data_IF_080529257646
#
_entry.id   IF_080529257646
#
_cell.length_a   1.000
_cell.length_b   1.000
_cell.length_c   1.000
_cell.angle_alpha   90.00
_cell.angle_beta   90.00
_cell.angle_gamma   90.00
#
_symmetry.space_group_name_H-M   'P 1'
#
loop_
_entity.id
_entity.type
_entity.pdbx_description
1 polymer ?
#
# COMPACT_ATOMS: atom_id res chain seq x y z
N UNK A 1 25.20 12.48 -41.95
CA UNK A 1 23.63 12.65 -42.09
C UNK A 1 22.86 12.30 -41.28
N UNK A 2 22.51 11.31 -40.65
CA UNK A 2 21.50 11.55 -39.14
C UNK A 2 21.25 11.87 -38.09
N UNK A 3 22.71 13.04 -37.74
CA UNK A 3 23.17 13.93 -37.23
C UNK A 3 21.70 15.27 -37.12
N UNK A 4 21.73 15.43 -37.94
CA UNK A 4 21.22 16.98 -38.51
C UNK A 4 20.17 16.79 -38.52
N UNK A 5 19.49 15.40 -38.98
CA UNK A 5 18.12 15.26 -39.02
C UNK A 5 17.33 15.45 -37.69
N UNK A 6 18.27 14.76 -36.56
CA UNK A 6 17.93 14.44 -35.24
C UNK A 6 17.47 16.12 -34.70
N UNK A 7 18.12 16.98 -34.74
CA UNK A 7 18.39 18.45 -34.78
C UNK A 7 16.78 19.00 -35.02
N UNK A 8 16.67 19.04 -36.39
CA UNK A 8 15.88 19.52 -37.33
C UNK A 8 14.44 19.09 -36.74
N UNK A 9 14.43 17.52 -36.74
CA UNK A 9 13.11 17.28 -35.25
C UNK A 9 12.39 17.96 -34.52
N UNK A 10 13.60 18.42 -33.57
CA UNK A 10 13.69 19.44 -32.51
C UNK A 10 12.53 20.32 -32.51
N UNK A 11 13.19 21.01 -33.70
CA UNK A 11 12.92 22.21 -34.26
C UNK A 11 11.84 22.79 -34.38
N UNK A 12 11.10 21.57 -35.45
CA UNK A 12 9.61 21.56 -36.28
C UNK A 12 8.66 21.16 -35.04
N UNK A 13 8.94 20.52 -33.75
CA UNK A 13 7.90 20.55 -32.77
C UNK A 13 8.51 20.95 -31.58
N UNK A 14 8.84 22.04 -31.62
CA UNK A 14 8.82 22.50 -30.25
C UNK A 14 7.52 21.95 -29.19
N UNK A 15 8.21 21.47 -27.71
CA UNK A 15 7.50 21.00 -26.81
C UNK A 15 7.16 21.97 -26.33
N UNK A 16 5.60 22.38 -26.44
CA UNK A 16 4.98 23.23 -26.22
C UNK A 16 5.25 23.65 -24.39
N UNK A 17 5.64 24.66 -24.31
CA UNK A 17 6.27 24.70 -22.68
C UNK A 17 5.20 24.65 -21.71
N UNK A 18 4.99 24.02 -20.68
CA UNK A 18 4.19 23.74 -19.76
C UNK A 18 4.25 25.21 -18.97
N UNK A 19 3.13 25.84 -18.52
CA UNK A 19 2.94 27.11 -18.06
C UNK A 19 3.31 26.28 -16.81
N UNK A 20 3.90 27.31 -15.50
CA UNK A 20 4.20 27.21 -14.09
C UNK A 20 2.54 26.92 -13.75
N UNK A 21 3.22 26.37 -12.00
CA UNK A 21 1.90 26.55 -11.46
C UNK A 21 1.05 27.83 -10.84
N UNK A 22 -0.07 28.10 -10.40
CA UNK A 22 -0.42 29.44 -10.15
C UNK A 22 0.87 29.62 -8.66
N UNK A 23 0.37 30.48 -7.85
CA UNK A 23 0.81 31.13 -7.17
C UNK A 23 0.08 30.16 -5.59
N UNK A 24 0.43 29.89 -4.93
CA UNK A 24 -0.72 29.14 -3.31
C UNK A 24 -0.23 30.58 -2.59
N UNK A 25 -1.84 30.14 -1.47
CA UNK A 25 -2.28 31.48 -0.74
C UNK A 25 -1.05 31.32 0.88
N UNK A 26 0.25 31.72 0.84
CA UNK A 26 0.90 31.65 1.98
C UNK A 26 0.40 32.02 3.33
N UNK A 27 -0.92 32.76 3.65
CA UNK A 27 -1.63 32.38 4.61
C UNK A 27 -2.26 31.46 5.16
N UNK A 28 -2.84 30.64 4.65
CA UNK A 28 -2.85 28.80 4.82
C UNK A 28 -1.88 28.51 5.08
N UNK A 29 -1.53 27.51 6.02
CA UNK A 29 -0.18 27.18 6.50
C UNK A 29 0.48 26.10 5.17
N UNK A 30 1.16 26.80 4.27
CA UNK A 30 1.55 25.98 3.08
C UNK A 30 3.51 26.59 3.59
N UNK A 31 4.11 25.71 3.03
CA UNK A 31 5.68 26.31 2.91
C UNK A 31 5.79 26.78 1.24
N UNK A 32 6.51 27.82 1.49
CA UNK A 32 7.14 28.38 0.07
C UNK A 32 8.06 28.05 -0.29
N UNK A 33 8.51 27.55 -1.60
CA UNK A 33 10.13 27.20 -1.00
C UNK A 33 11.25 27.92 -0.56
N UNK A 34 11.25 29.00 0.08
CA UNK A 34 12.09 29.69 0.75
C UNK A 34 11.67 29.31 2.48
N UNK A 35 10.87 28.68 2.52
CA UNK A 35 10.13 28.10 3.99
C UNK A 35 10.75 26.94 4.00
N UNK A 36 10.86 26.37 2.87
CA UNK A 36 11.53 24.91 2.83
C UNK A 36 13.07 24.94 2.99
N UNK A 37 13.84 26.04 2.29
CA UNK A 37 15.16 26.49 3.22
C UNK A 37 15.71 26.66 4.67
N UNK A 38 14.44 27.89 5.16
CA UNK A 38 14.38 28.16 6.05
C UNK A 38 14.45 27.05 6.96
N UNK A 39 13.17 26.13 6.99
CA UNK A 39 12.90 25.05 7.89
C UNK A 39 13.85 23.94 7.94
N UNK A 40 14.60 23.95 6.53
CA UNK A 40 15.96 23.26 7.05
C UNK A 40 16.97 23.39 7.72
N UNK A 41 16.87 24.56 8.09
CA UNK A 41 17.58 25.39 8.88
C UNK A 41 17.72 25.62 10.86
N UNK A 42 16.23 25.35 10.63
CA UNK A 42 15.64 25.83 12.10
C UNK A 42 15.60 24.28 12.68
N UNK A 43 15.47 23.24 12.06
CA UNK A 43 16.55 21.77 12.63
C UNK A 43 17.62 21.85 12.78
N UNK A 44 18.19 22.58 14.26
CA UNK A 44 19.15 22.77 14.33
C UNK A 44 18.70 21.38 15.62
N UNK A 45 19.56 20.36 15.84
CA UNK A 45 19.82 19.34 16.94
C UNK A 45 20.07 20.67 18.19
N UNK A 46 18.84 20.45 19.47
CA UNK A 46 19.09 21.49 20.45
C UNK A 46 20.30 20.17 21.05
N UNK A 47 21.05 20.57 21.00
CA UNK A 47 22.33 20.20 21.83
C UNK A 47 22.07 20.92 23.40
N UNK A 48 21.50 20.46 24.19
CA UNK A 48 21.60 20.87 25.41
C UNK A 48 21.43 20.04 26.96
N UNK A 49 22.01 19.27 27.55
CA UNK A 49 22.05 18.37 28.40
C UNK A 49 21.32 17.40 28.67
N UNK A 50 22.28 15.84 28.73
CA UNK A 50 21.92 15.03 29.60
C UNK A 50 20.47 14.33 30.20
N UNK A 51 19.62 14.47 28.88
CA UNK A 51 19.18 12.84 29.48
C UNK A 51 19.27 11.47 28.90
N UNK A 52 19.25 10.90 30.24
CA UNK A 52 19.57 9.62 30.21
C UNK A 52 18.65 9.25 28.88
N UNK A 53 19.94 8.19 28.58
CA UNK A 53 19.34 7.06 27.56
C UNK A 53 18.32 6.18 28.14
N UNK A 54 16.56 6.51 27.71
CA UNK A 54 15.95 4.90 28.03
C UNK A 54 14.69 6.56 28.24
N UNK A 55 14.46 7.21 27.00
CA UNK A 55 13.26 7.84 26.94
C UNK A 55 12.30 6.71 26.33
N UNK A 56 11.46 5.97 27.42
CA UNK A 56 10.54 5.28 27.76
C UNK A 56 9.00 5.78 26.49
N UNK A 57 8.95 4.67 25.73
CA UNK A 57 8.21 4.68 24.59
C UNK A 57 6.66 5.89 25.21
N UNK A 58 6.91 7.16 25.22
CA UNK A 58 5.74 7.99 25.34
C UNK A 58 5.30 8.60 23.96
N UNK A 59 4.13 7.49 23.14
CA UNK A 59 2.99 7.54 22.56
C UNK A 59 1.82 7.79 23.76
N UNK A 60 1.97 9.15 23.94
CA UNK A 60 0.35 9.59 24.92
C UNK A 60 -0.74 8.71 24.52
N UNK A 61 -1.40 8.77 23.51
CA UNK A 61 -1.88 7.69 22.96
C UNK A 61 -1.69 7.96 21.20
N UNK A 62 -2.37 6.34 20.77
CA UNK A 62 -2.22 6.25 19.62
C UNK A 62 -2.77 7.59 18.55
N UNK A 63 -1.87 7.95 17.27
CA UNK A 63 -2.83 9.18 16.54
C UNK A 63 -4.30 8.14 15.91
N UNK A 64 -5.15 8.92 15.50
CA UNK A 64 -5.74 8.63 14.59
C UNK A 64 -5.33 8.10 12.90
N UNK A 65 -4.57 9.43 12.14
CA UNK A 65 -4.03 9.15 11.25
C UNK A 65 -2.31 9.03 10.93
N UNK A 66 -1.94 8.34 10.20
CA UNK A 66 -0.56 7.79 9.85
C UNK A 66 -0.71 8.20 8.39
N UNK A 67 0.28 9.18 8.33
CA UNK A 67 0.95 9.70 6.47
C UNK A 67 2.20 8.62 6.32
N UNK A 68 2.40 7.64 5.21
CA UNK A 68 3.63 7.53 4.92
C UNK A 68 3.85 8.18 3.23
N UNK A 69 4.74 8.61 3.37
CA UNK A 69 5.08 9.43 2.09
C UNK A 69 6.61 8.57 1.55
N UNK A 70 6.43 8.49 0.19
CA UNK A 70 7.74 8.07 -0.41
C UNK A 70 8.64 9.47 -0.39
N UNK A 71 10.12 8.68 -0.17
CA UNK A 71 10.99 9.82 -0.01
C UNK A 71 11.69 9.34 -2.00
N UNK A 72 12.03 10.28 -2.44
CA UNK A 72 12.58 10.14 -3.82
C UNK A 72 13.79 10.18 -3.73
N UNK A 73 15.23 9.17 -3.87
CA UNK A 73 16.19 9.27 -4.08
C UNK A 73 16.91 9.98 -5.28
N UNK A 74 15.84 10.65 -6.16
CA UNK A 74 16.52 10.82 -7.37
C UNK A 74 16.81 12.41 -7.23
N UNK A 75 16.01 12.99 -6.37
CA UNK A 75 15.93 14.43 -5.98
C UNK A 75 16.54 15.08 -4.79
N UNK A 76 17.62 14.76 -3.96
CA UNK A 76 18.29 15.58 -2.98
C UNK A 76 17.38 16.82 -3.02
N UNK A 77 16.82 16.88 -1.48
CA UNK A 77 16.46 17.72 -1.02
C UNK A 77 15.12 18.57 -1.10
N UNK A 78 14.23 17.69 -1.99
CA UNK A 78 12.86 18.10 -2.72
C UNK A 78 12.04 17.45 -1.99
N UNK A 79 11.59 17.37 -0.44
CA UNK A 79 10.91 16.39 0.04
C UNK A 79 9.06 17.25 -0.14
N UNK A 80 8.57 17.52 -1.23
CA UNK A 80 7.57 18.43 -0.90
C UNK A 80 6.00 17.84 -0.70
N UNK A 81 6.14 16.74 -0.61
CA UNK A 81 5.43 15.74 -0.11
C UNK A 81 4.87 15.90 1.07
N UNK A 82 6.07 15.63 2.01
CA UNK A 82 6.11 15.80 3.43
C UNK A 82 5.57 16.91 3.90
N UNK A 83 6.38 18.37 3.27
CA UNK A 83 6.00 19.50 3.50
C UNK A 83 4.58 20.05 3.39
N UNK A 84 4.84 19.55 2.19
CA UNK A 84 2.55 19.93 1.90
C UNK A 84 1.84 19.40 3.30
N UNK A 85 2.53 18.17 3.80
CA UNK A 85 1.54 17.76 5.14
C UNK A 85 1.71 18.40 6.41
N UNK A 86 3.32 18.59 6.48
CA UNK A 86 3.78 19.06 7.94
C UNK A 86 2.98 20.68 8.39
N UNK A 87 2.49 21.06 6.95
CA UNK A 87 2.27 22.65 7.31
C UNK A 87 0.68 22.65 7.69
N UNK A 88 0.47 21.86 7.27
CA UNK A 88 -1.11 21.27 7.91
C UNK A 88 -1.19 21.02 9.82
N UNK A 89 0.27 20.31 10.08
CA UNK A 89 0.24 20.38 11.83
C UNK A 89 0.74 21.17 12.83
N UNK A 90 -0.41 21.50 13.66
CA UNK A 90 -0.43 21.92 15.16
C UNK A 90 0.20 21.49 15.95
N UNK A 91 0.94 21.63 16.51
CA UNK A 91 1.75 20.86 18.02
C UNK A 91 3.10 19.94 17.72
N UNK A 92 3.41 20.40 16.71
CA UNK A 92 4.58 19.43 16.44
C UNK A 92 5.62 18.75 17.51
N UNK A 93 5.60 17.39 17.43
CA UNK A 93 6.93 16.96 17.95
C UNK A 93 6.95 15.57 17.11
N UNK A 94 8.61 15.89 16.96
CA UNK A 94 9.49 14.39 16.73
C UNK A 94 9.94 13.54 17.41
N UNK A 95 10.04 12.47 16.75
CA UNK A 95 10.17 11.24 17.56
C UNK A 95 11.14 10.37 16.65
N UNK A 96 11.35 9.36 17.25
CA UNK A 96 12.68 8.46 16.65
C UNK A 96 11.94 6.88 17.15
N UNK A 97 11.80 6.25 15.73
CA UNK A 97 11.95 4.74 16.25
C UNK A 97 12.72 3.85 15.60
N UNK A 98 13.28 2.89 15.74
CA UNK A 98 14.40 2.14 15.21
C UNK A 98 13.50 1.30 14.10
N UNK A 99 12.24 1.24 13.74
CA UNK A 99 11.42 0.69 13.21
C UNK A 99 10.88 1.56 11.96
N UNK A 100 10.52 2.89 11.90
CA UNK A 100 9.87 3.68 11.70
C UNK A 100 10.97 4.94 11.02
N UNK A 101 12.14 4.86 11.83
CA UNK A 101 13.04 6.24 11.87
C UNK A 101 12.59 7.60 12.74
N UNK A 102 11.99 8.40 11.69
CA UNK A 102 11.77 9.63 12.34
C UNK A 102 10.42 9.84 11.65
N UNK A 103 9.79 9.98 13.23
CA UNK A 103 8.38 10.24 13.18
C UNK A 103 7.78 12.02 13.78
N UNK A 104 7.24 12.25 12.97
CA UNK A 104 6.94 13.61 13.28
C UNK A 104 5.32 13.44 13.94
N UNK A 105 4.75 13.85 15.17
CA UNK A 105 3.70 13.73 15.73
C UNK A 105 2.88 15.02 15.78
N UNK A 106 1.70 15.41 15.40
CA UNK A 106 1.28 16.65 15.49
C UNK A 106 -0.19 16.59 15.15
N UNK A 107 -0.81 17.35 15.27
CA UNK A 107 -2.50 17.54 14.75
C UNK A 107 -3.28 18.70 13.54
N UNK A 108 -4.50 17.93 13.30
CA UNK A 108 -4.97 18.70 12.44
C UNK A 108 -6.17 19.39 12.84
N UNK A 109 -6.99 20.35 12.57
CA UNK A 109 -7.86 20.93 13.63
C UNK A 109 -7.62 22.21 13.85
N UNK A 110 -8.52 22.82 14.49
CA UNK A 110 -8.12 24.50 15.10
C UNK A 110 -7.56 24.25 16.62
N UNK A 111 -7.73 25.79 16.76
CA UNK A 111 -7.56 25.96 18.48
C UNK A 111 -8.25 25.57 19.69
N UNK A 112 -9.63 25.02 18.89
CA UNK A 112 -10.78 24.93 20.29
C UNK A 112 -10.58 23.09 20.38
N UNK A 113 -9.53 22.52 20.27
CA UNK A 113 -9.21 21.30 20.80
C UNK A 113 -9.98 20.36 20.27
N UNK A 114 -10.69 20.14 19.46
CA UNK A 114 -11.15 19.64 18.67
C UNK A 114 -10.57 18.95 16.99
N UNK A 115 -9.11 17.95 17.64
CA UNK A 115 -8.37 17.97 16.92
C UNK A 115 -7.92 16.12 16.41
N UNK A 116 -7.40 16.28 15.53
CA UNK A 116 -6.82 14.79 14.74
C UNK A 116 -5.71 14.48 14.72
N UNK A 117 -4.90 13.65 15.84
CA UNK A 117 -3.81 13.52 16.18
C UNK A 117 -2.88 12.68 14.51
N UNK A 118 -2.22 13.25 14.16
CA UNK A 118 -1.31 12.16 13.34
C UNK A 118 0.09 12.13 13.30
N UNK A 119 0.48 10.88 13.43
CA UNK A 119 1.67 10.60 12.57
C UNK A 119 2.01 10.94 11.06
N UNK A 120 3.68 11.62 11.01
CA UNK A 120 4.07 11.91 9.88
C UNK A 120 5.46 11.33 9.24
N UNK A 121 5.37 10.37 8.69
CA UNK A 121 6.62 9.49 8.32
C UNK A 121 7.29 9.15 6.99
N UNK A 122 8.14 9.31 6.45
CA UNK A 122 9.01 8.68 5.27
C UNK A 122 8.84 7.23 5.46
N UNK A 123 8.95 6.98 4.07
CA UNK A 123 9.30 5.57 3.15
C UNK A 123 10.06 5.66 2.23
N UNK A 124 10.71 5.15 1.75
CA UNK A 124 11.98 4.64 0.46
C UNK A 124 10.22 4.13 -0.75
N UNK A 125 10.98 4.98 -1.67
CA UNK A 125 10.20 4.63 -3.02
C UNK A 125 9.49 3.13 -3.02
N UNK A 126 8.41 3.03 -3.33
CA UNK A 126 8.37 1.45 -4.39
C UNK A 126 7.36 0.21 -3.19
N UNK A 127 6.81 -0.46 -3.64
CA UNK A 127 5.46 -1.39 -3.11
C UNK A 127 5.99 -2.12 -2.26
N UNK A 128 7.11 -2.56 -2.23
CA UNK A 128 8.05 -3.35 -0.90
C UNK A 128 8.13 -2.35 -0.01
N UNK A 129 8.74 -1.37 -0.18
CA UNK A 129 9.21 -0.57 1.05
C UNK A 129 8.12 0.17 2.02
N UNK A 130 6.48 0.58 0.81
CA UNK A 130 5.41 0.86 1.50
C UNK A 130 5.15 -0.14 2.46
N UNK A 131 5.03 -1.50 1.83
CA UNK A 131 4.25 -2.43 2.45
C UNK A 131 5.30 -2.74 3.75
N UNK A 132 6.15 -2.66 4.03
CA UNK A 132 7.02 -2.47 4.53
C UNK A 132 6.68 -1.46 6.45
N UNK A 133 6.68 -0.58 5.56
CA UNK A 133 6.67 0.90 5.71
C UNK A 133 4.83 1.15 6.84
N UNK A 134 4.10 0.54 6.17
CA UNK A 134 2.59 0.33 6.13
C UNK A 134 2.68 -0.51 7.99
N UNK A 135 3.09 -1.64 7.57
CA UNK A 135 3.09 -2.60 8.49
C UNK A 135 3.87 -2.26 10.10
N UNK A 136 4.75 -1.99 10.29
CA UNK A 136 5.70 -1.32 10.93
C UNK A 136 4.63 -0.14 11.85
N UNK A 137 4.10 1.20 10.83
CA UNK A 137 3.39 1.88 11.38
C UNK A 137 2.21 1.43 11.91
N UNK A 138 1.26 0.47 11.15
CA UNK A 138 0.14 -0.05 12.15
C UNK A 138 0.65 -0.86 13.09
N UNK A 139 1.65 -1.81 13.32
CA UNK A 139 1.67 -2.31 15.04
C UNK A 139 2.39 -1.37 15.85
N UNK A 140 2.69 -0.23 15.58
CA UNK A 140 3.51 0.45 16.62
C UNK A 140 2.66 1.90 17.11
N UNK A 141 2.54 2.22 15.50
CA UNK A 141 1.33 3.68 15.97
C UNK A 141 -0.20 3.48 16.29
N UNK A 142 -0.61 1.94 15.74
CA UNK A 142 -2.18 1.65 15.99
C UNK A 142 -3.10 2.81 15.95
N UNK A 143 -3.25 3.50 14.50
CA UNK A 143 -3.89 4.12 13.58
C UNK A 143 -4.71 3.86 13.47
N UNK A 144 -6.19 4.17 13.26
CA UNK A 144 -7.47 4.66 12.81
C UNK A 144 -7.23 4.19 11.11
N UNK A 145 -6.20 5.11 10.72
CA UNK A 145 -6.45 5.07 9.10
C UNK A 145 -5.21 5.65 8.52
N UNK A 146 -4.48 4.78 7.30
CA UNK A 146 -2.79 4.60 6.97
C UNK A 146 -3.65 5.30 5.25
N UNK A 147 -3.06 6.81 4.78
CA UNK A 147 -3.21 7.37 4.10
C UNK A 147 -1.87 7.47 3.45
N UNK A 148 -1.76 7.25 2.13
CA UNK A 148 -0.74 7.73 1.10
C UNK A 148 -1.32 9.12 0.61
N UNK A 149 -0.21 10.20 0.51
CA UNK A 149 -0.81 11.45 0.10
C UNK A 149 0.54 11.68 -0.95
N UNK A 150 0.46 12.01 -1.90
CA UNK A 150 1.75 12.58 -3.02
C UNK A 150 1.18 13.11 -3.97
N UNK A 151 2.14 13.08 -5.10
CA UNK A 151 2.08 13.40 -6.66
C UNK A 151 1.84 12.02 -7.29
N UNK A 152 1.49 12.37 -8.28
CA UNK A 152 1.29 11.44 -9.61
C UNK A 152 1.18 11.31 -10.90
N UNK A 153 1.44 10.29 -11.66
CA UNK A 153 1.06 11.08 -13.20
C UNK A 153 -0.63 11.08 -13.24
N UNK A 154 -0.84 11.28 -14.55
CA UNK A 154 -1.95 11.32 -14.84
C UNK A 154 -2.03 10.09 -16.08
N UNK A 155 -2.97 9.13 -16.38
CA UNK A 155 -3.11 8.12 -17.20
C UNK A 155 -3.95 8.92 -18.51
N UNK A 156 -4.58 9.93 -18.40
CA UNK A 156 -5.47 10.41 -18.80
C UNK A 156 -5.51 11.93 -18.86
N UNK A 157 -4.33 12.66 -19.39
CA UNK A 157 -4.54 13.86 -19.76
C UNK A 157 -5.33 15.12 -20.24
N UNK A 158 -6.71 14.30 -21.12
CA UNK A 158 -7.50 15.24 -21.29
C UNK A 158 -8.64 15.06 -19.96
N UNK A 159 -8.67 14.29 -19.19
CA UNK A 159 -9.66 13.92 -17.95
C UNK A 159 -9.15 14.67 -16.92
N UNK A 160 -7.96 14.65 -16.57
CA UNK A 160 -7.25 15.25 -15.20
C UNK A 160 -6.08 15.77 -15.76
N UNK A 161 -5.74 17.54 -14.86
CA UNK A 161 -4.56 18.18 -15.37
C UNK A 161 -3.52 18.24 -14.39
N UNK A 162 -2.61 19.07 -14.62
CA UNK A 162 -2.19 19.23 -14.00
C UNK A 162 -2.47 20.02 -12.24
N UNK A 163 -1.97 19.35 -11.31
CA UNK A 163 -2.82 19.89 -9.97
C UNK A 163 -4.04 19.63 -9.27
N UNK A 164 -5.24 19.02 -10.47
CA UNK A 164 -5.98 18.04 -10.31
C UNK A 164 -5.80 17.23 -9.07
N UNK A 165 -6.66 16.85 -8.26
CA UNK A 165 -6.42 15.44 -6.92
C UNK A 165 -7.63 14.41 -7.19
N UNK A 166 -6.59 13.34 -7.18
CA UNK A 166 -7.16 12.16 -7.58
C UNK A 166 -7.71 11.31 -6.44
N UNK A 167 -8.66 10.99 -5.80
CA UNK A 167 -8.46 10.13 -4.48
C UNK A 167 -8.89 8.75 -4.80
N UNK A 168 -8.00 8.22 -5.01
CA UNK A 168 -8.49 7.11 -4.90
C UNK A 168 -9.62 6.03 -4.19
N UNK A 169 -10.48 5.66 -4.71
CA UNK A 169 -11.47 4.19 -4.19
C UNK A 169 -11.34 3.11 -4.36
N UNK A 170 -10.28 3.13 -5.88
CA UNK A 170 -10.01 1.85 -6.30
C UNK A 170 -8.75 1.92 -6.62
N UNK A 171 -8.06 0.76 -6.42
CA UNK A 171 -6.40 0.66 -6.88
C UNK A 171 -6.09 -0.28 -7.61
N UNK A 172 -5.89 -0.67 -8.76
CA UNK A 172 -5.35 -1.69 -9.56
C UNK A 172 -3.78 -1.87 -9.25
N UNK A 173 -3.33 -3.00 -9.56
CA UNK A 173 -1.87 -3.31 -9.71
C UNK A 173 -1.88 -3.63 -11.02
N UNK A 174 -0.33 -3.71 -11.51
CA UNK A 174 0.00 -4.10 -13.60
C UNK A 174 1.43 -4.63 -12.76
N UNK A 175 1.83 -4.89 -11.84
CA UNK A 175 3.16 -5.87 -11.81
C UNK A 175 3.18 -7.19 -12.33
N UNK A 176 1.91 -8.02 -11.97
CA UNK A 176 1.64 -9.21 -11.98
C UNK A 176 1.30 -9.26 -13.51
N UNK A 177 2.03 -9.93 -14.13
CA UNK A 177 2.31 -9.97 -15.49
C UNK A 177 2.30 -11.34 -15.90
N UNK A 178 1.79 -11.98 -17.33
CA UNK A 178 1.86 -12.56 -17.69
C UNK A 178 2.48 -12.95 -19.27
N UNK A 179 3.90 -13.14 -19.21
CA UNK A 179 4.60 -12.87 -20.65
C UNK A 179 3.99 -13.69 -21.59
N UNK A 180 3.57 -13.29 -22.31
CA UNK A 180 3.71 -14.61 -24.04
C UNK A 180 4.35 -13.86 -25.36
N UNK A 181 5.24 -14.58 -25.87
CA UNK A 181 6.00 -14.07 -27.65
C UNK A 181 5.18 -13.22 -28.19
N UNK A 182 3.69 -12.74 -28.27
CA UNK A 182 2.98 -11.55 -28.84
C UNK A 182 2.32 -10.52 -27.68
N UNK A 183 2.67 -10.54 -26.73
CA UNK A 183 1.80 -10.28 -25.57
C UNK A 183 2.01 -9.86 -24.50
N UNK A 184 1.72 -9.09 -23.46
CA UNK A 184 1.81 -9.23 -21.98
C UNK A 184 0.65 -9.00 -21.81
N UNK A 185 0.12 -9.90 -20.72
CA UNK A 185 -1.17 -10.01 -20.16
C UNK A 185 -0.99 -9.77 -18.92
N UNK A 186 -2.02 -8.32 -18.07
CA UNK A 186 -1.66 -7.66 -16.74
C UNK A 186 -3.09 -8.55 -15.84
N UNK A 187 -2.21 -9.12 -14.89
CA UNK A 187 -3.28 -9.83 -13.86
C UNK A 187 -3.07 -9.24 -12.32
N UNK A 188 -2.70 -8.12 -12.09
CA UNK A 188 -2.61 -7.24 -11.34
C UNK A 188 -4.39 -7.40 -10.63
N UNK A 189 -4.47 -7.38 -9.23
CA UNK A 189 -5.89 -6.79 -8.48
C UNK A 189 -6.05 -5.86 -8.68
N UNK A 190 -7.89 -5.73 -8.60
CA UNK A 190 -8.44 -4.53 -8.55
C UNK A 190 -9.52 -4.32 -6.90
N UNK A 191 -9.05 -3.38 -6.34
CA UNK A 191 -9.39 -3.79 -4.95
C UNK A 191 -9.91 -1.98 -4.71
N UNK A 192 -11.32 -2.10 -3.97
CA UNK A 192 -11.72 -0.73 -3.40
C UNK A 192 -11.19 -0.74 -2.25
N UNK A 193 -11.36 0.09 -1.59
CA UNK A 193 -11.30 0.81 -0.35
C UNK A 193 -12.93 0.11 0.47
N UNK A 194 -12.90 0.51 1.76
CA UNK A 194 -13.71 0.18 2.35
C UNK A 194 -15.14 0.71 2.48
N UNK A 195 -16.14 0.50 2.94
CA UNK A 195 -17.43 1.42 2.71
C UNK A 195 -17.38 2.58 3.81
N UNK A 196 -16.43 2.57 4.63
CA UNK A 196 -16.46 3.80 5.53
C UNK A 196 -15.70 4.89 4.88
N UNK A 197 -14.44 4.69 4.11
CA UNK A 197 -13.47 5.40 3.51
C UNK A 197 -14.11 5.61 2.25
N UNK A 198 -14.95 5.38 1.84
CA UNK A 198 -16.07 5.32 0.34
C UNK A 198 -17.17 6.36 0.99
N UNK A 199 -17.94 6.18 2.04
CA UNK A 199 -18.30 7.86 2.44
C UNK A 199 -17.79 8.52 2.43
N UNK A 200 -16.41 8.59 3.36
CA UNK A 200 -15.87 9.75 3.35
C UNK A 200 -15.13 10.46 1.89
N UNK A 201 -15.05 9.40 0.98
CA UNK A 201 -14.41 9.86 -0.08
C UNK A 201 -15.36 11.01 -0.70
N UNK A 202 -16.87 10.01 -1.19
CA UNK A 202 -17.71 11.06 -1.41
C UNK A 202 -18.20 12.72 -1.22
N UNK A 203 -17.52 12.77 0.31
CA UNK A 203 -17.77 14.22 1.02
C UNK A 203 -16.28 14.74 0.78
N UNK A 204 -15.39 14.65 0.35
CA UNK A 204 -13.87 14.97 0.41
C UNK A 204 -13.94 16.44 0.06
N UNK A 205 -14.96 16.89 -1.04
CA UNK A 205 -14.83 18.30 -1.55
C UNK A 205 -15.67 19.29 -1.52
N UNK A 206 -16.87 18.44 0.18
CA UNK A 206 -17.28 19.29 1.03
C UNK A 206 -16.28 20.49 1.51
N UNK A 207 -17.40 21.96 1.05
CA UNK A 207 -16.80 22.92 2.20
C UNK A 207 -15.00 22.96 1.92
N UNK A 208 -14.53 22.28 0.44
CA UNK A 208 -13.14 22.68 0.17
C UNK A 208 -12.62 23.67 -0.36
N UNK A 209 -11.91 24.08 -0.19
CA UNK A 209 -11.02 25.52 -1.62
C UNK A 209 -9.96 25.19 -2.20
N UNK A 210 -9.83 25.42 -3.29
CA UNK A 210 -7.80 25.25 -3.48
C UNK A 210 -7.60 26.07 -3.12
N UNK A 211 -5.93 25.89 -2.00
CA UNK A 211 -5.72 26.95 -1.73
C UNK A 211 -4.71 27.88 -2.68
N UNK A 212 -5.66 28.11 -3.57
CA UNK A 212 -4.60 30.00 -4.21
C UNK A 212 -4.98 31.01 -3.88
N UNK A 213 -3.56 31.87 -4.10
CA UNK A 213 -3.71 32.84 -3.99
C UNK A 213 -4.88 33.78 -4.75
N UNK A 214 -4.96 33.67 -6.03
CA UNK A 214 -5.69 33.96 -6.97
C UNK A 214 -7.06 32.70 -7.22
N UNK A 215 -7.94 32.49 -6.54
CA UNK A 215 -9.15 31.63 -7.05
C UNK A 215 -9.30 31.06 -8.34
N UNK A 216 -9.15 32.24 -9.16
CA UNK A 216 -9.44 32.91 -10.52
C UNK A 216 -8.12 31.76 -11.63
N UNK A 217 -7.15 31.92 -10.73
CA UNK A 217 -5.93 31.41 -11.84
C UNK A 217 -5.35 29.98 -12.24
N UNK A 218 -6.60 28.96 -11.42
CA UNK A 218 -6.66 27.51 -12.15
C UNK A 218 -7.70 27.15 -11.56
N UNK A 219 -8.12 26.79 -12.10
CA UNK A 219 -9.29 25.68 -11.93
C UNK A 219 -9.35 24.09 -11.59
N UNK A 220 -8.65 23.78 -10.12
CA UNK A 220 -8.19 22.67 -9.68
C UNK A 220 -10.13 21.80 -9.45
N UNK A 221 -9.77 20.83 -10.50
CA UNK A 221 -10.29 19.70 -9.99
C UNK A 221 -10.25 18.40 -9.27
N UNK A 222 -11.23 17.89 -8.19
CA UNK A 222 -11.22 16.93 -7.27
C UNK A 222 -11.44 15.97 -8.11
N UNK A 223 -10.88 14.97 -8.82
CA UNK A 223 -11.74 13.52 -8.71
C UNK A 223 -12.02 12.35 -7.51
N UNK A 224 -13.18 12.59 -7.01
CA UNK A 224 -13.79 11.37 -6.13
C UNK A 224 -13.69 10.10 -7.10
N UNK A 225 -13.63 8.76 -6.26
CA UNK A 225 -13.93 7.80 -6.43
C UNK A 225 -13.03 6.67 -7.90
N UNK A 226 -12.26 7.51 -8.19
CA UNK A 226 -11.12 7.86 -9.33
C UNK A 226 -10.28 5.94 -8.74
N UNK A 227 -9.82 5.42 -9.88
CA UNK A 227 -9.09 4.38 -10.14
C UNK A 227 -7.85 5.47 -10.22
N UNK A 228 -6.85 4.50 -9.57
CA UNK A 228 -5.43 5.08 -9.09
C UNK A 228 -4.80 3.44 -9.43
N UNK A 229 -3.62 3.86 -10.77
CA UNK A 229 -3.07 2.49 -10.91
C UNK A 229 -1.64 2.65 -10.24
N UNK A 230 -1.18 1.46 -9.77
CA UNK A 230 0.05 1.17 -8.76
C UNK A 230 0.64 0.25 -9.51
N UNK A 231 2.79 0.60 -9.66
CA UNK A 231 3.39 -0.35 -9.98
C UNK A 231 4.92 0.02 -9.62
N UNK A 232 6.17 -0.64 -9.63
CA UNK A 232 7.19 -0.68 -9.61
C UNK A 232 7.71 0.47 -10.45
N UNK A 233 7.13 0.45 -11.61
CA UNK A 233 8.04 1.02 -12.61
C UNK A 233 7.16 3.29 -12.15
N UNK A 234 8.46 3.48 -12.38
CA UNK A 234 8.39 5.00 -12.83
C UNK A 234 8.33 5.26 -14.46
N UNK A 235 7.38 5.27 -14.78
CA UNK A 235 6.68 5.34 -15.75
C UNK A 235 6.92 7.08 -16.66
N UNK A 236 8.25 7.53 -17.64
CA UNK A 236 8.10 8.62 -17.82
C UNK A 236 8.29 8.00 -19.52
N UNK A 237 7.00 7.33 -20.02
CA UNK A 237 7.27 7.19 -21.47
C UNK A 237 6.14 7.14 -22.19
N UNK A 238 5.54 7.86 -23.19
CA UNK A 238 4.10 7.71 -24.03
C UNK A 238 3.25 6.75 -24.13
N UNK A 239 4.34 5.68 -25.06
CA UNK A 239 4.07 4.43 -25.20
C UNK A 239 3.44 3.62 -24.48
N UNK A 240 4.65 3.68 -23.31
CA UNK A 240 3.94 2.93 -22.13
C UNK A 240 3.04 3.27 -21.10
N UNK A 241 2.99 4.46 -21.23
CA UNK A 241 1.41 5.25 -20.48
C UNK A 241 0.41 4.83 -21.41
N UNK A 242 0.43 4.50 -22.64
CA UNK A 242 -0.70 4.39 -23.92
C UNK A 242 -1.03 2.90 -23.28
N UNK A 243 0.21 1.95 -23.79
CA UNK A 243 -0.06 0.23 -23.25
C UNK A 243 -0.97 0.10 -21.93
N UNK A 244 -0.37 1.07 -20.88
CA UNK A 244 -1.06 0.39 -19.84
C UNK A 244 -2.68 1.30 -19.86
N UNK A 245 -2.85 2.28 -20.43
CA UNK A 245 -3.91 3.08 -20.94
C UNK A 245 -4.82 2.07 -21.51
N UNK A 246 -4.75 1.41 -22.41
CA UNK A 246 -5.52 0.32 -23.39
C UNK A 246 -5.95 -0.92 -22.97
N UNK A 247 -4.92 -1.56 -21.58
CA UNK A 247 -5.26 -2.57 -20.53
C UNK A 247 -6.33 -1.87 -19.42
N UNK A 248 -5.75 -0.40 -18.65
CA UNK A 248 -6.74 0.07 -17.60
C UNK A 248 -7.63 1.25 -17.76
N UNK A 249 -8.47 1.00 -18.50
CA UNK A 249 -9.42 1.90 -19.70
C UNK A 249 -9.84 3.28 -18.36
N UNK A 250 -9.87 2.87 -17.10
CA UNK A 250 -10.69 3.38 -16.37
C UNK A 250 -9.69 4.04 -15.29
N UNK A 251 -8.21 4.04 -15.33
CA UNK A 251 -7.57 4.33 -14.33
C UNK A 251 -7.12 5.71 -15.02
N UNK A 252 -7.44 6.76 -14.12
CA UNK A 252 -7.04 7.86 -13.62
C UNK A 252 -5.53 8.60 -13.55
N UNK A 253 -5.17 7.90 -12.42
CA UNK A 253 -3.89 8.26 -12.12
C UNK A 253 -2.33 7.32 -11.56
N UNK A 254 -1.15 7.13 -12.35
CA UNK A 254 -0.36 6.39 -11.79
C UNK A 254 0.66 6.53 -10.81
N UNK A 255 0.99 5.82 -9.95
CA UNK A 255 1.80 5.70 -8.71
C UNK A 255 2.85 4.52 -8.30
N UNK A 256 3.37 4.73 -7.48
CA UNK A 256 4.49 3.85 -7.14
C UNK A 256 4.39 2.51 -6.13
N UNK A 257 3.49 3.30 -5.21
CA UNK A 257 3.57 2.91 -3.77
C UNK A 257 2.22 1.67 -3.05
N UNK A 258 1.01 2.56 -3.76
CA UNK A 258 -0.52 2.53 -3.23
C UNK A 258 -0.42 0.68 -3.11
N UNK A 259 -0.19 -0.21 -4.21
CA UNK A 259 0.37 -1.70 -4.38
C UNK A 259 0.66 -2.26 -2.56
N UNK A 260 1.88 -1.92 -2.04
CA UNK A 260 2.49 -1.63 -1.15
C UNK A 260 1.33 -1.67 0.16
N UNK A 261 1.06 -0.14 0.17
CA UNK A 261 -0.50 -0.06 1.13
C UNK A 261 -1.16 -0.26 0.75
N UNK A 262 -1.81 -1.01 -0.39
CA UNK A 262 -3.35 -2.33 -0.21
C UNK A 262 -2.80 -3.52 0.33
N UNK A 263 -2.16 -4.20 -0.49
CA UNK A 263 -1.17 -5.08 0.71
C UNK A 263 -1.14 -5.11 1.95
N UNK A 264 -0.54 -4.40 2.74
CA UNK A 264 -0.60 -4.05 4.08
C UNK A 264 -2.01 -3.73 4.85
N UNK A 265 -2.71 -2.69 4.45
CA UNK A 265 -3.84 -2.13 5.10
C UNK A 265 -4.79 -3.54 5.13
N UNK A 266 -5.10 -4.51 3.79
CA UNK A 266 -5.99 -5.22 3.58
C UNK A 266 -5.88 -6.77 4.71
N UNK A 267 -4.65 -6.53 4.97
CA UNK A 267 -3.95 -8.24 6.04
C UNK A 267 -4.27 -7.76 7.25
N UNK A 268 -3.97 -6.40 7.28
CA UNK A 268 -4.26 -5.55 8.98
C UNK A 268 -5.40 -5.11 8.88
N UNK A 269 -6.52 -5.60 7.98
CA UNK A 269 -8.08 -4.72 7.71
C UNK A 269 -7.99 -3.48 8.96
N UNK A 270 -6.83 -2.45 8.15
CA UNK A 270 -6.82 -1.02 8.58
C UNK A 270 -7.58 -0.02 7.32
N UNK A 271 -7.87 1.04 7.83
CA UNK A 271 -8.77 1.91 6.70
C UNK A 271 -7.11 2.76 6.27
N UNK A 272 -7.87 2.86 4.87
CA UNK A 272 -6.83 3.28 3.75
C UNK A 272 -7.39 3.93 2.93
N UNK A 273 -6.67 5.10 2.54
CA UNK A 273 -6.76 5.74 0.86
C UNK A 273 -5.20 5.96 0.32
N UNK A 274 -5.66 6.04 -0.93
CA UNK A 274 -4.07 7.00 -1.93
C UNK A 274 -5.02 7.88 -2.41
N UNK A 275 -4.17 9.52 -2.27
CA UNK A 275 -4.66 10.40 -2.67
C UNK A 275 -3.80 11.18 -3.11
N UNK A 276 -3.61 11.46 -4.19
CA UNK A 276 -2.29 11.81 -5.17
C UNK A 276 -2.52 13.12 -6.17
N UNK A 277 -1.97 14.04 -6.59
CA UNK A 277 -2.31 15.01 -7.37
C UNK A 277 -1.25 15.19 -8.36
N UNK A 278 -2.17 15.09 -9.90
CA UNK A 278 -1.25 15.09 -11.02
C UNK A 278 -0.25 16.15 -10.65
N UNK A 279 1.31 15.43 -11.03
CA UNK A 279 2.58 16.52 -10.99
C UNK A 279 2.73 16.04 -12.38
N UNK A 280 2.84 15.38 -13.37
CA UNK A 280 3.15 15.21 -14.70
C UNK A 280 2.24 14.12 -16.08
N UNK A 281 2.90 13.73 -16.77
CA UNK A 281 2.04 13.03 -17.96
C UNK A 281 2.04 11.70 -18.20
N UNK A 282 3.82 11.39 -17.41
CA UNK A 282 4.42 10.05 -17.68
C UNK A 282 4.60 9.91 -18.85
N UNK A 283 4.82 10.78 -20.02
CA UNK A 283 5.44 10.95 -21.42
C UNK A 283 6.14 11.17 -21.87
N UNK A 284 7.43 11.20 -20.90
CA UNK A 284 8.49 11.17 -21.22
C UNK A 284 8.75 13.18 -20.68
N UNK A 285 7.96 14.25 -20.38
CA UNK A 285 7.84 15.06 -20.38
C UNK A 285 8.24 15.55 -18.77
N UNK A 286 8.48 14.43 -18.38
CA UNK A 286 8.48 14.93 -16.48
C UNK A 286 8.99 16.17 -15.88
N UNK A 287 10.48 16.54 -16.62
CA UNK A 287 11.08 17.67 -16.48
C UNK A 287 10.70 18.74 -16.74
N UNK A 288 9.93 18.82 -17.43
CA UNK A 288 9.25 20.34 -17.88
C UNK A 288 7.99 20.55 -16.59
N UNK A 289 7.49 19.33 -15.89
CA UNK A 289 6.62 19.80 -15.04
C UNK A 289 7.19 19.88 -13.91
N UNK A 290 8.38 19.45 -13.48
CA UNK A 290 9.00 19.33 -12.32
C UNK A 290 8.46 20.71 -11.32
N UNK A 291 8.35 22.00 -11.81
CA UNK A 291 7.99 23.04 -10.97
C UNK A 291 6.27 22.61 -10.36
N UNK A 292 5.53 21.58 -10.96
CA UNK A 292 4.11 21.47 -10.51
C UNK A 292 4.42 20.56 -9.30
N UNK A 293 5.25 19.92 -9.03
CA UNK A 293 5.31 18.80 -8.12
C UNK A 293 5.39 19.34 -6.47
N UNK A 294 5.85 20.70 -6.19
CA UNK A 294 5.10 21.43 -4.80
C UNK A 294 4.07 21.77 -5.32
N UNK A 295 3.60 22.64 -5.91
CA UNK A 295 2.11 22.82 -5.94
C UNK A 295 0.99 21.64 -6.06
N UNK A 296 1.18 20.48 -6.59
CA UNK A 296 0.81 19.30 -7.11
C UNK A 296 0.85 18.51 -5.18
N UNK A 297 1.53 18.41 -4.53
CA UNK A 297 1.81 18.48 -2.87
C UNK A 297 1.03 18.57 -2.09
N UNK A 298 0.88 19.94 -2.17
CA UNK A 298 0.03 21.43 -1.79
C UNK A 298 -1.45 21.17 -1.51
N UNK A 299 -2.03 20.63 -2.89
CA UNK A 299 -3.33 20.20 -3.51
C UNK A 299 -3.20 19.22 -2.77
N UNK A 300 -3.08 18.24 -3.00
CA UNK A 300 -2.99 16.97 -2.20
C UNK A 300 -3.27 16.52 -0.52
N UNK A 301 -2.55 17.49 -0.27
CA UNK A 301 -2.48 17.71 1.24
C UNK A 301 -3.59 18.18 1.73
N UNK A 302 -3.94 19.58 0.74
CA UNK A 302 -5.50 20.47 1.09
C UNK A 302 -6.85 19.70 1.55
N UNK A 303 -6.44 18.94 0.40
CA UNK A 303 -7.89 18.11 0.48
C UNK A 303 -8.05 17.08 1.58
N UNK A 304 -6.89 15.97 1.85
CA UNK A 304 -6.60 15.64 2.99
C UNK A 304 -7.04 16.11 4.25
N UNK A 305 -6.46 17.69 4.52
CA UNK A 305 -6.57 17.89 5.66
C UNK A 305 -8.38 18.73 5.97
N UNK A 306 -8.83 18.78 4.59
CA UNK A 306 -10.28 19.08 4.60
C UNK A 306 -10.95 17.87 4.78
N UNK A 307 -10.47 16.33 4.52
CA UNK A 307 -11.76 15.29 5.08
C UNK A 307 -11.46 14.99 6.24
N UNK A 308 -10.47 15.36 6.79
CA UNK A 308 -9.65 14.86 8.42
C UNK A 308 -9.42 15.40 8.99
N UNK A 309 -9.91 17.11 8.94
CA UNK A 309 -9.26 18.18 9.94
C UNK A 309 -10.95 17.94 11.33
N UNK A 310 -11.62 17.39 11.30
CA UNK A 310 -12.55 16.92 12.46
C UNK A 310 -12.89 15.24 12.89
N UNK A 311 -12.42 15.30 14.01
CA UNK A 311 -12.37 14.32 15.04
C UNK A 311 -13.76 13.73 15.02
N UNK A 312 -14.97 14.15 14.70
CA UNK A 312 -16.29 13.17 14.93
C UNK A 312 -16.50 12.52 13.56
N UNK A 313 -15.63 12.86 12.42
CA UNK A 313 -16.19 12.10 11.61
C UNK A 313 -15.43 10.82 11.06
N UNK A 314 -14.38 10.87 11.73
CA UNK A 314 -13.32 9.19 12.51
C UNK A 314 -13.55 9.35 13.86
N UNK A 315 -14.63 8.81 14.92
CA UNK A 315 -14.38 8.63 16.32
C UNK A 315 -15.02 7.22 16.43
N UNK A 316 -15.57 6.85 15.42
CA UNK A 316 -16.03 5.60 15.53
C UNK A 316 -15.41 4.40 14.48
N UNK A 317 -14.28 5.07 14.15
CA UNK A 317 -13.31 3.93 13.41
C UNK A 317 -12.47 3.29 14.44
N UNK A 318 -12.21 2.00 14.19
CA UNK A 318 -11.56 1.07 15.05
C UNK A 318 -9.79 1.88 15.46
N UNK A 319 -9.22 1.82 16.14
CA UNK A 319 -7.84 1.64 15.96
C UNK A 319 -7.27 0.50 15.41
N UNK A 320 -6.11 0.04 15.05
CA UNK A 320 -5.02 -1.37 14.71
C UNK A 320 -5.37 -1.97 15.71
N UNK A 321 -5.45 -3.36 16.32
CA UNK A 321 -5.64 -4.12 17.05
C UNK A 321 -5.21 -5.22 16.79
N UNK A 322 -4.32 -5.68 17.33
CA UNK A 322 -2.96 -7.36 17.02
C UNK A 322 -4.54 -8.24 17.56
N UNK A 323 -4.76 -8.11 18.15
CA UNK A 323 -5.75 -9.26 18.57
C UNK A 323 -6.86 -9.34 17.59
N UNK A 324 -7.69 -8.79 16.96
CA UNK A 324 -8.80 -8.54 15.79
C UNK A 324 -7.86 -9.54 14.58
N UNK A 325 -6.34 -9.69 14.55
CA UNK A 325 -5.60 -10.58 14.07
C UNK A 325 -5.16 -11.97 14.36
N UNK A 326 -5.12 -11.78 15.51
CA UNK A 326 -5.37 -13.05 16.44
C UNK A 326 -6.83 -13.90 16.09
N UNK A 327 -7.16 -13.86 15.26
CA UNK A 327 -8.87 -14.63 15.06
C UNK A 327 -8.67 -15.65 16.44
N UNK A 328 -9.73 -15.50 17.67
CA UNK A 328 -10.18 -16.90 18.22
C UNK A 328 -10.12 -17.58 17.07
N UNK A 329 -9.29 -19.56 17.48
CA UNK A 329 -9.57 -19.85 16.19
C UNK A 329 -11.28 -20.60 16.18
N UNK A 330 -12.09 -20.34 14.89
CA UNK A 330 -13.35 -20.20 14.84
C UNK A 330 -14.31 -20.83 16.04
N UNK A 331 -14.55 -19.73 16.16
CA UNK A 331 -15.72 -20.19 17.88
C UNK A 331 -17.27 -20.61 17.24
N UNK A 332 -17.38 -20.32 15.92
CA UNK A 332 -18.69 -20.76 15.59
C UNK A 332 -18.48 -22.31 14.99
N UNK A 333 -19.28 -23.02 15.11
CA UNK A 333 -18.72 -24.36 14.27
C UNK A 333 -18.51 -24.14 12.59
N UNK A 334 -17.34 -24.70 12.46
CA UNK A 334 -17.36 -24.70 11.02
C UNK A 334 -17.81 -26.14 10.41
N UNK A 335 -18.90 -26.52 10.13
CA UNK A 335 -18.87 -28.23 9.82
C UNK A 335 -17.81 -28.08 9.64
N UNK A 336 -17.43 -29.49 10.77
CA UNK A 336 -16.09 -30.27 10.67
C UNK A 336 -15.55 -31.50 9.53
N UNK A 337 -15.09 -30.73 8.50
CA UNK A 337 -14.92 -31.61 7.29
C UNK A 337 -14.30 -32.77 7.81
N UNK A 338 -15.29 -34.04 7.73
CA UNK A 338 -15.12 -35.34 7.71
C UNK A 338 -13.54 -36.07 7.43
N UNK A 339 -13.02 -36.32 8.26
CA UNK A 339 -11.78 -37.34 7.32
C UNK A 339 -12.09 -37.96 6.04
N UNK A 340 -12.81 -38.59 5.60
CA UNK A 340 -13.75 -39.20 4.47
C UNK A 340 -14.29 -38.18 3.64
N UNK A 341 -14.72 -37.10 3.61
CA UNK A 341 -14.57 -35.91 3.24
C UNK A 341 -13.24 -35.38 2.19
N UNK A 342 -12.38 -35.23 3.49
CA UNK A 342 -11.38 -34.89 3.05
C UNK A 342 -10.45 -35.67 2.38
N UNK A 343 -10.22 -36.68 2.63
CA UNK A 343 -9.91 -38.23 1.47
C UNK A 343 -10.15 -38.13 0.43
N UNK A 344 -11.42 -38.51 0.01
CA UNK A 344 -12.43 -38.16 -1.05
C UNK A 344 -11.88 -36.95 -2.48
N UNK A 345 -11.31 -35.97 -1.59
CA UNK A 345 -10.90 -34.97 -2.15
C UNK A 345 -9.77 -34.42 -2.94
N UNK A 346 -8.68 -35.63 -2.40
CA UNK A 346 -7.60 -35.91 -2.79
C UNK A 346 -6.88 -36.69 -3.31
N UNK A 347 -7.99 -37.99 -3.40
CA UNK A 347 -8.06 -39.14 -4.42
C UNK A 347 -7.29 -39.12 -5.72
N UNK A 348 -6.74 -39.88 -6.39
CA UNK A 348 -5.92 -39.91 -7.83
C UNK A 348 -4.77 -38.97 -7.65
N UNK A 349 -4.16 -38.40 -6.51
CA UNK A 349 -2.67 -37.40 -6.44
C UNK A 349 -1.65 -38.54 -5.80
N UNK A 350 -0.62 -38.47 -6.56
CA UNK A 350 0.53 -39.05 -5.50
C UNK A 350 1.05 -38.01 -4.30
N UNK A 351 1.07 -37.02 -4.80
CA UNK A 351 1.26 -35.71 -3.21
C UNK A 351 0.64 -34.72 -3.52
N UNK A 352 0.54 -33.80 -2.37
CA UNK A 352 -0.38 -32.97 -2.55
C UNK A 352 -0.17 -31.87 -1.41
N UNK A 353 -0.61 -30.80 -0.81
CA UNK A 353 -0.55 -29.92 0.32
C UNK A 353 -2.55 -29.55 0.32
N UNK A 354 -3.11 -29.85 0.93
CA UNK A 354 -4.34 -29.50 1.45
C UNK A 354 -4.78 -28.54 2.69
N UNK A 355 -5.38 -27.75 2.72
CA UNK A 355 -6.22 -27.36 3.97
C UNK A 355 -7.25 -28.72 4.98
N UNK A 356 -7.01 -28.72 6.02
CA UNK A 356 -7.77 -29.39 6.50
C UNK A 356 -8.71 -28.91 8.06
N UNK A 357 -9.44 -28.48 8.57
CA UNK A 357 -10.20 -28.01 9.34
C UNK A 357 -8.96 -26.75 10.04
N UNK A 358 -8.29 -25.93 9.26
CA UNK A 358 -7.50 -24.75 9.68
C UNK A 358 -5.64 -25.48 9.88
N UNK A 359 -5.85 -26.59 9.52
CA UNK A 359 -4.29 -26.89 9.47
C UNK A 359 -3.83 -27.09 7.84
N UNK A 360 -2.28 -26.80 7.35
CA UNK A 360 -2.23 -27.53 6.36
C UNK A 360 -1.28 -29.02 6.61
N UNK A 361 -1.93 -29.83 5.38
CA UNK A 361 -1.06 -31.24 5.56
C UNK A 361 -0.57 -31.47 4.15
N UNK A 362 0.48 -32.01 3.86
CA UNK A 362 1.05 -32.29 3.20
C UNK A 362 1.19 -33.76 3.23
N UNK A 363 1.56 -34.41 2.17
CA UNK A 363 1.04 -35.51 1.48
C UNK A 363 1.81 -36.22 0.77
N UNK A 364 2.46 -37.66 0.31
CA UNK A 364 3.24 -37.84 -0.67
C UNK A 364 2.57 -39.57 -0.69
N UNK A 365 3.24 -39.98 -1.94
CA UNK A 365 3.19 -41.24 -1.91
C UNK A 365 4.62 -41.35 -2.82
N UNK A 366 5.67 -42.58 -2.41
CA UNK A 366 6.38 -42.61 -3.16
C UNK A 366 6.32 -44.55 -3.35
N UNK A 367 6.33 -44.84 -4.95
CA UNK A 367 7.01 -46.42 -4.79
C UNK A 367 8.05 -47.04 -5.41
N UNK A 368 8.07 -48.54 -4.95
CA UNK A 368 9.35 -49.14 -5.00
C UNK A 368 9.20 -50.25 -5.39
N UNK A 369 10.15 -51.37 -5.70
CA UNK A 369 10.08 -52.05 -5.70
C UNK A 369 10.27 -53.49 -4.59
N UNK A 370 9.91 -54.38 -4.45
CA UNK A 370 9.58 -55.05 -3.01
C UNK A 370 9.96 -56.20 -3.52
N UNK A 371 9.55 -57.58 -4.50
CA UNK A 371 9.47 -58.81 -4.24
C UNK A 371 9.02 -59.36 -5.85
N UNK A 372 9.28 -60.66 -5.71
CA UNK A 372 9.00 -61.31 -6.85
C UNK A 372 7.37 -61.51 -6.63
N UNK A 373 6.52 -61.89 -5.82
CA UNK A 373 5.21 -61.97 -5.25
C UNK A 373 4.00 -60.64 -5.36
N UNK A 374 4.48 -59.71 -4.94
CA UNK A 374 4.68 -57.69 -4.62
C UNK A 374 5.85 -57.02 -5.47
N UNK A 375 5.42 -57.09 -7.10
CA UNK A 375 6.47 -56.44 -7.63
C UNK A 375 6.85 -55.43 -7.36
N UNK A 376 5.63 -54.13 -6.87
CA UNK A 376 5.49 -53.17 -6.83
C UNK A 376 4.56 -52.14 -5.67
N UNK A 377 4.93 -51.61 -4.79
CA UNK A 377 4.23 -50.97 -2.89
C UNK A 377 4.50 -49.94 -3.36
N UNK A 378 3.60 -49.00 -2.99
CA UNK A 378 3.75 -47.55 -2.36
C UNK A 378 4.27 -47.40 -0.62
N UNK A 379 4.57 -46.42 -0.53
CA UNK A 379 4.47 -45.86 0.78
C UNK A 379 4.02 -44.61 1.02
N UNK A 380 3.36 -44.49 1.87
CA UNK A 380 2.90 -43.17 2.31
C UNK A 380 3.66 -42.19 3.49
N UNK A 381 3.22 -40.66 3.20
CA UNK A 381 3.69 -39.64 3.88
C UNK A 381 3.00 -38.80 4.09
N UNK A 382 2.85 -38.37 5.85
CA UNK A 382 1.42 -37.12 5.91
C UNK A 382 2.34 -36.18 6.57
N UNK A 383 2.12 -34.98 6.95
CA UNK A 383 2.86 -34.36 7.80
C UNK A 383 1.76 -33.22 7.65
N UNK A 384 1.96 -32.48 9.09
CA UNK A 384 0.95 -31.68 9.53
C UNK A 384 2.39 -30.03 9.61
N UNK A 385 1.80 -29.44 8.87
CA UNK A 385 3.15 -28.06 8.48
C UNK A 385 2.97 -27.04 10.21
N UNK A 386 1.81 -26.71 10.59
CA UNK A 386 2.08 -26.31 11.60
C UNK A 386 2.64 -26.66 12.70
N UNK A 387 2.48 -28.27 12.83
CA UNK A 387 3.03 -28.73 14.23
C UNK A 387 4.58 -29.17 14.16
N UNK A 388 5.11 -29.68 13.01
CA UNK A 388 5.83 -30.31 11.99
C UNK A 388 6.16 -31.94 12.40
N UNK A 389 4.71 -32.45 12.86
CA UNK A 389 4.86 -33.96 12.94
C UNK A 389 4.66 -34.50 11.81
N UNK A 390 5.00 -35.35 11.34
CA UNK A 390 5.33 -36.53 10.13
C UNK A 390 4.72 -37.94 10.78
N UNK A 391 3.74 -38.66 9.72
CA UNK A 391 3.85 -40.14 9.92
C UNK A 391 4.64 -40.67 8.65
N UNK A 392 4.52 -42.01 8.79
CA UNK A 392 5.27 -42.72 7.39
C UNK A 392 4.33 -44.26 7.56
N UNK A 393 3.52 -44.45 6.11
CA UNK A 393 2.96 -45.56 6.31
C UNK A 393 3.91 -46.52 5.31
N UNK A 394 4.03 -47.65 5.29
CA UNK A 394 4.58 -48.59 4.28
C UNK A 394 4.00 -49.43 3.65
N UNK A 395 4.32 -49.92 2.31
CA UNK A 395 3.46 -51.58 1.75
C UNK A 395 2.31 -51.16 1.29
N UNK A 396 1.54 -50.44 0.40
CA UNK A 396 0.30 -50.69 0.00
C UNK A 396 0.78 -50.87 -1.40
N UNK A 397 -0.77 -51.66 -2.38
CA UNK A 397 -0.99 -52.10 -3.24
C UNK A 397 -0.37 -50.38 -4.23
N UNK A 398 -1.54 -49.45 -3.85
CA UNK A 398 -1.68 -48.92 -4.45
C UNK A 398 -1.43 -46.85 -3.67
N UNK A 399 -0.93 -46.38 -4.55
CA UNK A 399 -0.36 -44.75 -3.78
C UNK A 399 -1.63 -44.38 -3.21
N UNK A 400 -2.90 -44.37 -3.01
CA UNK A 400 -4.14 -43.31 -2.70
C UNK A 400 -4.18 -44.12 -1.12
N UNK A 401 -4.31 -45.55 -1.24
CA UNK A 401 -4.23 -46.61 -0.27
C UNK A 401 -3.02 -45.96 0.67
N UNK A 402 -1.58 -45.73 -0.01
CA UNK A 402 -0.87 -45.13 1.32
C UNK A 402 -0.56 -43.94 1.76
N UNK A 403 -1.52 -43.15 0.73
CA UNK A 403 -1.79 -41.82 1.18
C UNK A 403 -2.83 -41.97 2.37
N UNK A 404 -3.65 -42.30 2.25
CA UNK A 404 -4.65 -42.68 3.13
C UNK A 404 -4.29 -43.01 4.73
N UNK A 405 -3.40 -43.96 4.46
CA UNK A 405 -3.25 -44.59 5.52
C UNK A 405 -2.19 -43.49 6.35
N UNK A 406 -1.06 -42.84 5.48
CA UNK A 406 -0.53 -42.06 6.67
C UNK A 406 -1.19 -40.62 7.14
N UNK A 407 -2.82 -40.66 6.36
CA UNK A 407 -3.03 -39.30 6.91
C UNK A 407 -4.00 -39.59 7.90
N UNK A 408 -4.69 -41.03 8.01
CA UNK A 408 -5.50 -41.23 9.24
C UNK A 408 -4.56 -41.47 10.46
N UNK A 409 -3.38 -42.29 10.36
CA UNK A 409 -2.71 -42.22 11.59
C UNK A 409 -2.29 -40.96 11.49
N UNK A 410 -1.82 -40.14 10.96
CA UNK A 410 -1.37 -38.98 11.19
C UNK A 410 -2.11 -38.41 11.85
N UNK A 411 -3.95 -38.43 11.94
CA UNK A 411 -4.85 -37.19 12.19
C UNK A 411 -5.30 -38.47 13.91
N UNK A 412 -4.87 -39.84 13.85
CA UNK A 412 -4.84 -40.22 14.93
C UNK A 412 -3.87 -39.53 16.26
N UNK A 413 -2.75 -39.45 15.74
CA UNK A 413 -1.65 -39.39 16.31
C UNK A 413 -1.49 -37.77 16.88
N UNK A 414 -2.18 -36.93 15.97
CA UNK A 414 -2.51 -35.84 16.32
C UNK A 414 -3.73 -35.40 17.42
N UNK A 415 -4.87 -36.16 17.70
CA UNK A 415 -5.67 -36.34 18.73
C UNK A 415 -4.94 -36.99 19.58
N UNK A 416 -4.53 -38.30 19.61
CA UNK A 416 -3.39 -38.59 21.15
C UNK A 416 -2.46 -37.59 21.70
N UNK A 417 -1.91 -37.47 20.93
CA UNK A 417 -0.99 -35.76 21.54
C UNK A 417 -1.63 -34.60 21.66
N UNK A 418 -3.05 -34.65 21.70
CA UNK A 418 -3.77 -33.44 22.02
C UNK A 418 -3.80 -31.78 20.84
N UNK A 419 -2.81 -32.20 20.33
CA UNK A 419 -2.39 -31.28 18.85
C UNK A 419 -4.09 -30.57 17.97
N UNK A 420 -4.84 -31.88 18.09
CA UNK A 420 -6.18 -31.12 16.89
C UNK A 420 -7.08 -31.85 18.13
#
# INVERSE_FOLDING_TARGET
MGSVISSMWTTLFGEVPVSPPPELDCTLPFPTNTDIEHRKSVVGVSQSSSMSCESKDHIASPPELSFTLPTHSDLGTNDHEFYALYAYMNDVQRGINSKLDIVDFGRFGDENDQNVKVALMKSAQGPIEALLAVKNAAEILKPKVILFVGICATMRPKKAKLGDVIISAKLATYDETKIKEDKVEYRGSKSKVSQNMQKRIRHATDGWKAPLKDPSSLKVEVHPDAVMLSGSDLVNNRGRREELAEYFQDALGLEMEGAGLYAAASDLKTEWAVIKAVSDFADGSKSSTEPWQPFSSAMAASVVYNMFKYPVLIQHWPHYNAEDMKGNPPTSPTPSVSIDQFLKSIGGTTEGTKMYNGRTIKYSASGRIHSFDEPWVYDGTATDIASRFSVKENHFETADQAIYAAIQELFKQLKEKKII
#
